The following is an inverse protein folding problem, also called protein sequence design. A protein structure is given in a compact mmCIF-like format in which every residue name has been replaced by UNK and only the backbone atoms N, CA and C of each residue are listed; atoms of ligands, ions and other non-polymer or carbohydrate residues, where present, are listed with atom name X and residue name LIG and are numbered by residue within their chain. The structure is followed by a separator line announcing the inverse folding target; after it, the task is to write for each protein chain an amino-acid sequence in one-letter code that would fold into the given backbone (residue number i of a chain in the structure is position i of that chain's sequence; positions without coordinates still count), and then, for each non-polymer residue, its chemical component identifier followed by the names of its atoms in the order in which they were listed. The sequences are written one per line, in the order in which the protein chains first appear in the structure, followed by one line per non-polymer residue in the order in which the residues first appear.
data_IF_282647109155
#
_entry.id   IF_282647109155
#
_cell.length_a   1.000
_cell.length_b   1.000
_cell.length_c   1.000
_cell.angle_alpha   90.00
_cell.angle_beta   90.00
_cell.angle_gamma   90.00
#
_symmetry.space_group_name_H-M   'P 1'
#
loop_
_entity.id
_entity.type
_entity.pdbx_description
1 polymer ?
#
# COMPACT_ATOMS: atom_id res chain seq x y z
N UNK A 1 -17.64 7.60 17.35
CA UNK A 1 -18.20 6.90 16.49
C UNK A 1 -17.43 5.57 15.62
N UNK A 2 -17.84 4.82 15.49
CA UNK A 2 -16.87 3.12 15.15
C UNK A 2 -16.70 3.87 13.98
N UNK A 3 -15.50 4.02 13.99
CA UNK A 3 -14.85 4.04 12.62
C UNK A 3 -13.24 3.87 12.42
N UNK A 4 -13.07 2.99 11.24
CA UNK A 4 -11.44 2.87 10.86
C UNK A 4 -11.32 3.44 9.35
N UNK A 5 -10.62 4.39 9.44
CA UNK A 5 -9.60 4.98 8.31
C UNK A 5 -8.54 4.09 7.87
N UNK A 6 -8.71 3.73 6.68
CA UNK A 6 -7.22 3.14 6.16
C UNK A 6 -6.58 4.45 4.88
N UNK A 7 -5.61 4.95 6.16
CA UNK A 7 -5.20 6.13 5.16
C UNK A 7 -4.21 5.72 4.76
N UNK A 8 -3.45 5.90 2.93
CA UNK A 8 -2.57 6.20 2.36
C UNK A 8 -1.68 7.33 2.85
N UNK A 9 -0.23 7.42 3.59
CA UNK A 9 0.27 8.31 3.54
C UNK A 9 1.11 8.57 2.62
N UNK A 10 1.30 8.17 1.38
CA UNK A 10 2.05 8.63 -0.28
C UNK A 10 3.97 8.23 0.09
N UNK A 11 4.47 8.88 -0.22
CA UNK A 11 5.81 8.75 -0.11
C UNK A 11 6.36 8.86 1.21
N UNK A 12 5.91 9.37 2.14
CA UNK A 12 6.36 9.43 3.76
C UNK A 12 7.24 10.98 4.03
N UNK A 13 6.86 12.05 2.76
CA UNK A 13 6.77 13.49 2.84
C UNK A 13 5.43 14.00 3.53
N UNK A 14 5.92 14.14 4.55
CA UNK A 14 4.44 15.25 5.00
C UNK A 14 3.42 16.29 4.02
N UNK A 15 4.18 16.60 3.39
CA UNK A 15 3.83 17.48 1.98
C UNK A 15 3.31 16.49 1.28
N UNK A 16 3.06 15.65 0.93
CA UNK A 16 2.70 14.83 -0.05
C UNK A 16 1.05 14.25 0.53
N UNK A 17 1.08 14.15 1.69
CA UNK A 17 -0.33 13.68 2.29
C UNK A 17 -1.63 14.74 1.89
N UNK A 18 -2.30 13.49 1.05
CA UNK A 18 -3.52 14.42 0.46
C UNK A 18 -4.35 15.04 2.04
N UNK A 19 -5.51 16.23 2.07
CA UNK A 19 -6.04 16.98 2.44
C UNK A 19 -7.16 15.84 2.88
N UNK A 20 -7.27 14.97 2.59
CA UNK A 20 -8.33 13.94 3.52
C UNK A 20 -7.34 13.05 3.84
N UNK A 21 -6.45 12.94 3.71
CA UNK A 21 -5.67 12.39 4.84
C UNK A 21 -4.78 12.42 5.69
N UNK A 22 -4.87 14.03 6.10
CA UNK A 22 -4.92 14.93 7.12
C UNK A 22 -6.00 14.94 7.83
N UNK A 23 -7.06 15.21 7.72
CA UNK A 23 -8.17 15.36 8.27
C UNK A 23 -8.69 14.13 9.00
N UNK A 24 -8.26 12.74 7.89
CA UNK A 24 -8.80 11.28 8.35
C UNK A 24 -7.71 11.45 9.55
N UNK A 25 -6.55 11.81 9.77
CA UNK A 25 -5.13 11.76 10.71
C UNK A 25 -5.86 12.67 12.15
N UNK A 26 -6.52 13.71 11.72
CA UNK A 26 -6.78 14.70 12.79
C UNK A 26 -7.70 14.23 13.91
N UNK A 27 -8.45 13.68 12.86
CA UNK A 27 -10.17 13.03 13.55
C UNK A 27 -9.83 11.42 14.72
N UNK A 28 -8.80 10.61 14.10
CA UNK A 28 -8.43 9.44 14.30
C UNK A 28 -7.78 9.44 16.07
N UNK A 29 -8.15 9.26 16.78
CA UNK A 29 -7.76 8.99 18.37
C UNK A 29 -6.39 8.00 18.55
N UNK A 30 -6.65 6.64 17.56
CA UNK A 30 -5.68 6.46 17.64
C UNK A 30 -4.74 6.42 16.31
N UNK A 31 -3.18 5.97 16.00
CA UNK A 31 -2.87 5.53 14.82
C UNK A 31 -2.24 4.12 15.36
N UNK A 32 -2.45 3.46 13.86
CA UNK A 32 -2.50 1.75 14.28
C UNK A 32 -1.87 1.76 12.36
N UNK A 33 -0.53 0.84 12.99
CA UNK A 33 0.12 0.54 11.08
C UNK A 33 1.35 -0.03 11.85
N UNK A 34 2.33 -0.60 10.09
CA UNK A 34 3.55 -0.77 10.89
C UNK A 34 4.24 -0.03 11.19
N UNK A 35 5.43 -0.19 12.07
CA UNK A 35 6.14 0.58 13.14
C UNK A 35 6.73 1.81 12.44
N UNK A 36 7.25 1.42 11.25
CA UNK A 36 8.02 2.08 9.94
C UNK A 36 7.24 3.67 9.31
N UNK A 37 6.16 3.01 9.23
CA UNK A 37 4.75 3.86 8.67
C UNK A 37 4.17 4.67 9.56
N UNK A 38 4.06 4.32 10.98
CA UNK A 38 3.77 5.25 11.68
C UNK A 38 4.81 6.20 12.33
N UNK A 39 6.09 6.14 12.05
CA UNK A 39 6.70 6.44 12.67
C UNK A 39 6.84 7.91 11.69
N UNK A 40 6.21 7.75 10.57
CA UNK A 40 6.53 9.30 9.55
C UNK A 40 5.21 10.40 10.14
N UNK A 41 4.38 9.75 10.68
CA UNK A 41 3.11 10.42 11.30
C UNK A 41 3.25 10.66 12.52
N UNK A 42 3.30 9.67 13.41
CA UNK A 42 3.47 9.67 14.81
C UNK A 42 3.91 11.19 15.18
N UNK A 43 5.44 11.91 14.73
CA UNK A 43 5.55 12.88 15.24
C UNK A 43 4.78 14.25 15.51
N UNK A 44 3.51 14.30 13.96
CA UNK A 44 3.05 15.32 13.99
C UNK A 44 1.64 15.17 14.77
N UNK A 45 1.64 14.06 15.57
CA UNK A 45 0.72 13.71 16.80
C UNK A 45 0.96 13.54 17.92
N UNK A 46 1.49 13.69 18.71
CA UNK A 46 2.31 13.21 19.79
C UNK A 46 1.32 12.97 20.93
N UNK A 47 -0.03 13.61 20.58
CA UNK A 47 -1.43 13.33 21.62
C UNK A 47 -1.94 12.27 21.47
N UNK A 48 -1.68 11.39 20.18
CA UNK A 48 -2.18 10.15 19.50
C UNK A 48 -1.55 9.00 20.21
N UNK A 49 -2.60 7.93 20.84
CA UNK A 49 -2.68 7.23 20.84
C UNK A 49 -1.34 6.22 19.97
N UNK A 50 -0.33 5.12 20.04
CA UNK A 50 -0.10 4.36 18.87
C UNK A 50 0.04 2.89 18.94
N UNK A 51 -0.41 2.38 18.36
CA UNK A 51 -0.52 0.60 18.29
C UNK A 51 0.04 0.48 16.57
N UNK A 52 1.50 -0.53 17.13
CA UNK A 52 2.51 -0.99 15.95
C UNK A 52 2.04 -2.38 16.43
N UNK A 53 2.62 -3.11 15.03
CA UNK A 53 2.79 -4.46 14.88
C UNK A 53 4.22 -4.80 13.86
N UNK A 54 4.79 -6.02 13.80
CA UNK A 54 5.64 -6.34 12.58
C UNK A 54 5.02 -6.62 11.56
N UNK A 55 6.31 -6.47 10.77
CA UNK A 55 5.93 -7.00 9.46
C UNK A 55 5.16 -8.61 9.53
N UNK A 56 4.65 -8.91 8.63
CA UNK A 56 3.86 -9.96 8.69
C UNK A 56 2.53 -10.63 9.44
N UNK A 57 1.98 -9.23 9.59
CA UNK A 57 1.13 -9.54 11.56
C UNK A 57 -0.30 -8.32 10.36
N UNK A 58 -0.43 -7.80 9.27
CA UNK A 58 -1.31 -7.33 8.65
C UNK A 58 -3.01 -7.79 9.28
N UNK A 59 -3.19 -9.21 9.30
CA UNK A 59 -4.41 -9.24 9.50
C UNK A 59 -4.71 -9.00 11.47
N UNK A 60 -3.48 -9.06 12.14
CA UNK A 60 -3.50 -8.87 13.51
C UNK A 60 -4.06 -6.92 13.70
N UNK A 61 -3.14 -6.30 12.82
CA UNK A 61 -3.33 -5.41 12.98
C UNK A 61 -4.94 -4.86 12.54
N UNK A 62 -5.09 -5.44 11.58
CA UNK A 62 -6.89 -5.00 10.99
C UNK A 62 -7.51 -5.61 11.69
N UNK A 63 -7.59 -6.47 12.59
CA UNK A 63 -8.09 -6.79 14.12
C UNK A 63 -8.29 -6.27 14.87
N UNK A 64 -7.15 -6.27 15.77
CA UNK A 64 -7.16 -4.40 16.51
C UNK A 64 -7.76 -3.14 15.72
N UNK A 65 -7.62 -2.84 14.73
CA UNK A 65 -8.34 -1.61 14.10
C UNK A 65 -9.59 -1.35 14.26
N UNK A 66 -10.49 -3.16 13.92
CA UNK A 66 -11.60 -2.48 13.75
C UNK A 66 -12.05 -3.50 15.49
N UNK A 67 -11.24 -3.76 16.28
CA UNK A 67 -11.73 -3.61 18.11
C UNK A 67 -11.59 -2.29 18.51
N UNK A 68 -10.98 -1.65 18.09
CA UNK A 68 -10.56 -0.21 18.61
C UNK A 68 -11.70 0.85 18.01
N UNK A 69 -11.78 0.84 17.24
CA UNK A 69 -13.21 0.99 16.70
C UNK A 69 -14.35 0.88 16.93
N UNK A 70 -14.65 -0.58 17.30
CA UNK A 70 -16.02 -1.29 17.95
C UNK A 70 -16.01 -0.70 19.19
N UNK A 71 -14.76 -0.53 20.19
CA UNK A 71 -14.84 0.46 21.84
C UNK A 71 -15.22 2.18 21.14
N UNK A 72 -15.12 2.31 20.36
CA UNK A 72 -15.57 3.59 20.41
C UNK A 72 -14.63 5.40 19.93
N UNK A 73 -13.51 4.23 19.56
CA UNK A 73 -12.30 4.92 19.09
C UNK A 73 -11.89 4.79 17.99
N UNK A 74 -12.23 6.12 17.18
CA UNK A 74 -12.06 6.17 16.04
C UNK A 74 -10.45 6.37 15.80
N UNK A 75 -10.09 5.21 14.83
CA UNK A 75 -8.61 4.45 14.17
C UNK A 75 -8.24 4.70 13.41
N UNK A 76 -6.94 5.39 12.81
CA UNK A 76 -6.60 5.45 11.77
C UNK A 76 -5.15 4.46 11.60
N UNK A 77 -5.71 3.56 10.75
CA UNK A 77 -5.23 2.01 10.04
C UNK A 77 -4.01 2.89 8.63
N UNK A 78 -2.70 3.38 9.27
CA UNK A 78 -1.96 3.94 8.39
C UNK A 78 -0.80 2.75 7.55
N UNK A 79 -0.84 3.32 6.01
CA UNK A 79 0.18 2.40 5.35
C UNK A 79 0.96 3.90 4.40
N UNK A 80 1.97 3.16 3.89
CA UNK A 80 2.57 3.52 3.02
C UNK A 80 2.18 3.86 1.51
N UNK A 81 2.19 4.76 0.45
CA UNK A 81 1.81 5.09 -0.56
C UNK A 81 -0.06 5.04 -0.83
N UNK A 82 -0.47 4.28 -1.24
CA UNK A 82 -2.01 4.08 -1.33
C UNK A 82 -2.45 3.00 -0.93
N UNK A 83 -3.62 3.56 0.21
CA UNK A 83 -4.46 2.40 0.98
C UNK A 83 -5.15 1.33 -0.19
N UNK A 84 -5.19 1.44 -0.93
CA UNK A 84 -5.85 0.11 -1.87
C UNK A 84 -4.78 -0.09 -3.05
N UNK A 85 -3.47 0.34 -3.38
CA UNK A 85 -2.43 -0.23 -3.81
C UNK A 85 -1.77 -1.11 -3.47
N UNK A 86 -1.81 -2.51 -3.24
CA UNK A 86 -1.18 -3.35 -2.33
C UNK A 86 -1.13 -2.91 -0.90
N UNK A 87 -1.74 -2.12 -0.37
CA UNK A 87 -1.79 -1.75 0.62
C UNK A 87 -2.75 -2.69 1.76
N UNK A 88 -3.27 -1.59 3.12
CA UNK A 88 -4.42 -2.58 4.06
C UNK A 88 -5.68 -2.24 3.73
N UNK A 89 -6.01 -1.71 2.63
CA UNK A 89 -7.76 -1.44 2.46
C UNK A 89 -8.13 -2.84 2.06
N UNK A 90 -7.77 -4.12 1.36
CA UNK A 90 -8.26 -4.89 0.90
C UNK A 90 -8.27 -6.04 2.02
N UNK A 91 -7.46 -6.36 2.61
CA UNK A 91 -7.65 -7.21 3.86
C UNK A 91 -8.25 -6.51 4.92
N UNK A 92 -8.20 -5.18 5.47
CA UNK A 92 -9.25 -4.84 6.16
C UNK A 92 -10.32 -5.27 5.91
N UNK A 93 -11.23 -4.64 4.72
CA UNK A 93 -12.36 -4.80 4.29
C UNK A 93 -13.30 -6.04 4.10
N UNK A 94 -12.02 -6.82 3.91
CA UNK A 94 -12.30 -8.54 3.98
C UNK A 94 -12.65 -9.10 5.71
N UNK A 95 -12.23 -8.73 6.23
CA UNK A 95 -12.22 -8.75 8.02
C UNK A 95 -13.58 -7.86 8.70
N UNK A 96 -13.54 -6.96 7.67
CA UNK A 96 -15.26 -6.45 8.36
C UNK A 96 -16.22 -6.49 8.01
N UNK A 97 -16.08 -7.44 7.52
CA UNK A 97 -17.51 -8.15 7.04
C UNK A 97 -17.94 -8.77 8.66
N UNK A 98 -16.88 -9.05 9.17
CA UNK A 98 -17.62 -9.50 10.71
C UNK A 98 -17.85 -8.65 11.88
N UNK A 99 -17.83 -7.07 11.17
CA UNK A 99 -18.04 -5.90 12.13
C UNK A 99 -18.76 -4.73 11.15
N UNK A 100 -19.88 -5.89 11.27
CA UNK A 100 -21.32 -4.60 10.57
C UNK A 100 -21.27 -3.22 11.13
N UNK A 101 -20.98 -3.21 12.79
CA UNK A 101 -21.53 -1.96 13.04
C UNK A 101 -19.77 -1.01 13.09
N UNK A 102 -19.21 -1.28 12.54
CA UNK A 102 -18.25 -0.17 12.25
C UNK A 102 -17.97 0.03 10.80
N UNK A 103 -17.94 1.25 10.44
CA UNK A 103 -17.43 1.87 9.58
C UNK A 103 -16.47 2.32 8.68
N UNK A 104 -15.67 1.79 7.23
CA UNK A 104 -14.51 1.67 7.32
C UNK A 104 -14.96 2.60 5.76
N UNK A 105 -13.82 3.55 5.81
CA UNK A 105 -13.61 4.49 5.15
C UNK A 105 -11.67 4.59 4.78
N UNK A 106 -11.68 4.18 2.90
CA UNK A 106 -10.36 3.87 2.48
C UNK A 106 -10.28 5.53 2.00
N UNK A 107 -9.02 5.86 2.45
CA UNK A 107 -8.50 7.33 2.20
C UNK A 107 -7.26 6.83 0.90
N UNK A 108 -7.64 7.48 -0.24
CA UNK A 108 -6.40 7.71 -1.09
C UNK A 108 -4.72 8.23 -0.71
N UNK A 109 -3.53 7.62 -1.27
CA UNK A 109 -2.67 8.34 -0.67
C UNK A 109 -2.40 8.56 -2.69
N UNK A 110 -0.77 9.08 -2.51
CA UNK A 110 -0.10 8.92 -4.09
C UNK A 110 1.17 7.80 -4.08
N UNK A 111 0.35 6.90 -4.64
CA UNK A 111 1.66 5.45 -4.78
C UNK A 111 2.44 6.02 -4.93
N UNK A 112 3.16 4.96 -5.20
CA UNK A 112 5.13 4.88 -4.93
C UNK A 112 4.92 4.53 -6.81
N UNK A 113 4.17 3.92 -7.86
CA UNK A 113 4.53 3.95 -8.83
C UNK A 113 4.03 6.02 -9.59
N UNK A 114 2.90 6.58 -9.07
CA UNK A 114 2.95 8.27 -8.92
C UNK A 114 4.07 8.98 -9.07
N UNK A 115 4.15 8.61 -7.46
CA UNK A 115 5.64 9.58 -7.39
C UNK A 115 7.19 9.40 -7.28
N UNK A 116 6.96 7.66 -7.67
CA UNK A 116 8.53 7.38 -8.03
C UNK A 116 8.44 8.13 -10.00
N UNK A 117 7.69 7.91 -10.27
CA UNK A 117 7.39 8.68 -11.84
C UNK A 117 7.73 10.23 -11.71
N UNK A 118 7.39 11.03 -10.80
CA UNK A 118 7.41 11.99 -10.73
C UNK A 118 9.19 12.36 -10.39
N UNK A 119 9.80 11.80 -9.75
CA UNK A 119 11.03 11.62 -9.84
C UNK A 119 11.81 11.56 -10.64
N UNK A 120 11.20 10.79 -11.76
CA UNK A 120 12.22 10.28 -13.40
C UNK A 120 12.10 11.09 -14.06
N UNK A 121 11.07 12.00 -13.87
CA UNK A 121 10.24 13.04 -15.25
C UNK A 121 8.46 12.36 -14.86
N UNK A 122 8.60 12.00 -16.18
CA UNK A 122 6.74 11.56 -16.95
C UNK A 122 7.03 10.47 -17.61
N UNK A 123 7.40 9.18 -17.01
CA UNK A 123 7.59 8.08 -17.54
C UNK A 123 6.57 7.43 -17.84
N UNK A 124 5.35 7.97 -17.39
CA UNK A 124 3.91 7.15 -17.17
C UNK A 124 3.02 7.99 -18.03
N UNK A 125 3.40 8.58 -19.34
CA UNK A 125 2.79 9.57 -20.29
C UNK A 125 2.33 9.07 -21.16
N UNK A 126 2.10 7.58 -20.90
CA UNK A 126 1.37 6.32 -21.94
C UNK A 126 0.41 5.66 -20.73
N UNK A 127 0.01 4.49 -21.64
CA UNK A 127 -0.52 3.56 -20.76
C UNK A 127 0.57 2.77 -20.40
N UNK A 128 0.33 2.62 -18.58
CA UNK A 128 1.18 1.81 -17.90
C UNK A 128 0.24 0.79 -17.06
N UNK A 129 0.74 -0.15 -16.19
CA UNK A 129 0.40 -1.45 -15.93
C UNK A 129 1.59 -1.46 -14.39
N UNK A 130 0.35 -2.21 -13.38
CA UNK A 130 1.48 -2.37 -11.83
C UNK A 130 1.68 -3.37 -12.04
N UNK A 131 2.73 -4.03 -11.54
CA UNK A 131 2.69 -5.59 -11.18
C UNK A 131 3.41 -5.90 -9.98
N UNK A 132 3.27 -6.32 -8.78
CA UNK A 132 3.99 -6.83 -7.91
C UNK A 132 4.61 -8.42 -8.07
N UNK A 133 5.71 -7.86 -7.87
CA UNK A 133 7.25 -9.38 -7.87
C UNK A 133 6.64 -10.10 -6.57
N UNK A 134 5.52 -10.03 -5.83
CA UNK A 134 5.58 -10.69 -4.74
C UNK A 134 4.81 -12.04 -4.68
N UNK A 135 5.74 -13.21 -4.37
CA UNK A 135 5.14 -14.50 -4.92
C UNK A 135 4.10 -15.03 -3.33
N UNK A 136 4.13 -14.58 -2.40
CA UNK A 136 3.31 -14.77 -1.46
C UNK A 136 1.85 -15.43 -1.37
N UNK A 137 1.36 -14.82 -2.32
CA UNK A 137 0.04 -14.59 -2.60
C UNK A 137 -0.13 -14.84 -4.52
N UNK A 138 0.73 -15.12 -5.06
CA UNK A 138 0.55 -15.25 -6.60
C UNK A 138 1.84 -15.88 -6.97
N UNK A 139 1.29 -17.26 -7.24
CA UNK A 139 2.61 -18.10 -8.14
C UNK A 139 3.56 -17.44 -9.09
N UNK A 140 4.98 -17.45 -9.18
CA UNK A 140 5.85 -16.95 -10.12
C UNK A 140 5.43 -17.20 -11.68
N UNK A 141 5.17 -18.55 -11.83
CA UNK A 141 4.12 -18.28 -13.51
C UNK A 141 2.86 -17.70 -13.89
N UNK A 142 2.19 -16.89 -12.90
CA UNK A 142 1.17 -16.07 -13.10
C UNK A 142 2.30 -14.66 -13.02
N UNK A 143 3.39 -14.08 -11.89
CA UNK A 143 3.91 -13.35 -12.18
C UNK A 143 4.54 -13.04 -13.88
N UNK A 144 5.33 -13.91 -13.62
CA UNK A 144 6.02 -13.98 -15.32
C UNK A 144 4.77 -13.69 -16.40
N UNK A 145 4.02 -14.41 -16.59
CA UNK A 145 2.70 -14.12 -18.05
C UNK A 145 1.85 -12.76 -18.11
N UNK A 146 2.05 -12.19 -16.58
CA UNK A 146 1.50 -10.28 -16.57
C UNK A 146 2.81 -9.52 -17.00
N UNK A 147 4.23 -9.94 -16.96
CA UNK A 147 5.09 -9.05 -17.41
C UNK A 147 5.45 -9.33 -18.79
N UNK A 148 5.25 -10.78 -19.63
CA UNK A 148 5.18 -11.31 -20.74
C UNK A 148 3.99 -10.11 -21.55
N UNK A 149 2.70 -10.37 -20.69
CA UNK A 149 1.78 -9.47 -21.18
C UNK A 149 1.91 -8.10 -21.28
N UNK A 150 2.49 -7.44 -20.25
CA UNK A 150 2.75 -6.10 -20.36
C UNK A 150 3.92 -5.54 -21.05
N UNK A 151 4.85 -6.43 -21.48
CA UNK A 151 5.59 -6.18 -22.42
C UNK A 151 5.56 -6.32 -23.71
N UNK A 152 4.56 -7.09 -24.10
CA UNK A 152 3.74 -7.60 -26.07
C UNK A 152 2.65 -6.06 -25.78
N UNK A 153 1.96 -5.76 -24.35
CA UNK A 153 1.34 -4.56 -24.80
C UNK A 153 1.93 -3.29 -24.91
N UNK A 154 3.43 -2.91 -24.70
CA UNK A 154 3.83 -2.14 -25.10
C UNK A 154 3.88 -1.24 -23.85
N UNK A 155 3.44 -1.53 -22.44
CA UNK A 155 3.20 -0.59 -21.22
C UNK A 155 4.23 -0.76 -21.01
N UNK A 156 4.20 0.98 -19.93
CA UNK A 156 5.02 1.29 -18.56
C UNK A 156 4.94 0.81 -17.84
N UNK A 157 5.72 0.01 -16.88
CA UNK A 157 5.89 -1.00 -16.16
C UNK A 157 6.10 -0.25 -14.63
N UNK A 158 5.07 -0.23 -13.69
CA UNK A 158 5.66 -0.09 -12.39
C UNK A 158 5.89 -1.45 -11.32
N UNK A 159 6.96 -1.77 -11.15
CA UNK A 159 7.14 -3.05 -10.45
C UNK A 159 7.54 -2.85 -8.86
N UNK A 160 6.37 -3.52 -8.34
CA UNK A 160 6.11 -3.31 -6.67
C UNK A 160 6.95 -4.73 -5.93
N UNK A 161 7.33 -4.45 -4.84
CA UNK A 161 7.91 -5.49 -3.73
C UNK A 161 9.05 -6.48 -5.06
N UNK A 162 10.16 -5.85 -5.36
CA UNK A 162 11.00 -6.00 -6.45
C UNK A 162 11.77 -6.90 -5.65
N UNK A 163 12.36 -6.88 -4.23
CA UNK A 163 12.90 -7.74 -3.56
C UNK A 163 12.40 -7.87 -2.38
N UNK A 164 12.71 -8.94 -1.64
CA UNK A 164 12.53 -9.35 -0.39
C UNK A 164 14.33 -10.31 0.14
N UNK A 165 14.17 -11.02 1.30
CA UNK A 165 15.38 -11.76 2.06
C UNK A 165 15.58 -12.89 0.96
N UNK A 166 14.39 -13.32 1.02
CA UNK A 166 14.26 -14.92 0.10
C UNK A 166 13.77 -14.66 -1.63
N UNK A 167 13.77 -13.22 -2.28
CA UNK A 167 13.51 -13.00 -3.07
C UNK A 167 14.35 -12.09 -3.75
N UNK A 168 15.59 -12.70 -3.52
CA UNK A 168 16.68 -11.36 -4.02
C UNK A 168 16.88 -11.45 -5.56
N UNK A 169 16.60 -12.01 -6.42
CA UNK A 169 16.70 -12.26 -7.55
C UNK A 169 15.38 -11.89 -8.71
N UNK A 170 14.42 -11.79 -8.16
CA UNK A 170 12.94 -11.72 -8.94
C UNK A 170 12.75 -10.25 -9.72
N UNK A 171 13.51 -9.33 -9.29
CA UNK A 171 14.07 -8.04 -9.72
C UNK A 171 14.64 -8.75 -11.58
N UNK A 172 15.73 -9.06 -11.42
CA UNK A 172 16.54 -9.71 -12.15
C UNK A 172 15.94 -10.76 -13.72
N UNK A 173 15.08 -11.25 -12.65
CA UNK A 173 14.01 -12.59 -13.68
C UNK A 173 13.17 -11.15 -14.29
N UNK A 174 12.63 -10.12 -14.25
CA UNK A 174 11.50 -9.10 -14.47
C UNK A 174 12.55 -8.57 -15.43
N UNK A 175 13.54 -8.17 -15.29
CA UNK A 175 13.87 -7.76 -16.34
C UNK A 175 14.89 -8.03 -17.36
N UNK A 176 15.43 -9.76 -17.32
CA UNK A 176 14.95 -11.01 -18.62
C UNK A 176 14.16 -11.18 -19.48
N UNK A 177 12.93 -11.01 -18.72
CA UNK A 177 11.72 -11.17 -19.29
C UNK A 177 11.10 -10.25 -19.78
N UNK A 178 11.56 -8.73 -19.57
CA UNK A 178 11.34 -7.74 -20.48
C UNK A 178 12.33 -7.31 -21.70
N UNK A 179 13.29 -8.18 -21.33
CA UNK A 179 14.54 -8.08 -22.76
C UNK A 179 14.22 -8.51 -23.95
N UNK A 180 13.67 -9.86 -23.42
CA UNK A 180 12.81 -11.28 -24.62
C UNK A 180 12.33 -10.39 -25.01
N UNK A 181 11.32 -9.51 -24.50
CA UNK A 181 9.90 -8.58 -25.37
C UNK A 181 10.04 -7.84 -26.27
N UNK A 182 11.43 -7.60 -26.36
CA UNK A 182 11.96 -6.30 -26.96
C UNK A 182 12.70 -6.80 -28.03
N UNK A 183 13.12 -7.40 -28.21
CA UNK A 183 13.84 -8.29 -29.12
C UNK A 183 13.12 -8.66 -30.57
N UNK A 184 12.05 -8.49 -30.51
CA UNK A 184 11.38 -8.29 -31.45
C UNK A 184 10.41 -7.11 -32.46
N UNK A 185 11.02 -5.96 -32.05
CA UNK A 185 10.69 -5.00 -32.52
C UNK A 185 11.68 -4.50 -33.30
#
# INVERSE_FOLDING_TARGET
MRKVYVVGLGPGDSRCLTAEARSALDEAHVLCGYGVYVDLVAPLYPEKEVFTTPMTQELERCRWALESARSGRTTALVCSGDAGVYGMAGPLLELARDYPEVEVAVVPGITAALSGAAVLGAPLGHDFCVVSLSDLLTPWETISRRLECAAAGDFALCLYNPASRKRRDYLRRACEILQIGRAHV
#
